data_IF_145279376843
#
_entry.id   IF_145279376843
#
_cell.length_a   1.000
_cell.length_b   1.000
_cell.length_c   1.000
_cell.angle_alpha   90.00
_cell.angle_beta   90.00
_cell.angle_gamma   90.00
#
_symmetry.space_group_name_H-M   'P 1'
#
loop_
_entity.id
_entity.type
_entity.pdbx_description
1 polymer ?
#
# COMPACT_ATOMS: atom_id res chain seq x y z
N UNK A 1 1.59 -18.56 -45.32
CA UNK A 1 2.90 -18.22 -44.54
C UNK A 1 2.77 -16.90 -43.82
N UNK A 2 1.87 -15.99 -43.96
CA UNK A 2 1.67 -15.00 -43.06
C UNK A 2 1.49 -14.92 -41.58
N UNK A 3 0.62 -16.26 -41.44
CA UNK A 3 0.73 -16.43 -39.98
C UNK A 3 1.68 -16.89 -39.29
N UNK A 4 2.50 -17.89 -40.05
CA UNK A 4 3.89 -17.89 -39.05
C UNK A 4 5.28 -16.73 -39.19
N UNK A 5 4.62 -15.41 -39.90
CA UNK A 5 5.58 -14.54 -40.00
C UNK A 5 5.22 -13.28 -38.56
N UNK A 6 3.54 -13.54 -38.55
CA UNK A 6 2.94 -12.77 -37.63
C UNK A 6 3.33 -13.24 -36.25
N UNK A 7 3.50 -14.68 -36.69
CA UNK A 7 3.77 -15.73 -35.01
C UNK A 7 5.29 -15.61 -34.14
N UNK A 8 6.15 -15.23 -35.36
CA UNK A 8 7.78 -15.13 -35.36
C UNK A 8 7.87 -13.42 -34.74
N UNK A 9 7.19 -12.81 -35.28
CA UNK A 9 7.47 -11.18 -34.93
C UNK A 9 6.97 -10.85 -33.55
N UNK A 10 5.94 -12.13 -32.76
CA UNK A 10 5.12 -11.63 -31.22
C UNK A 10 6.20 -12.11 -30.61
N UNK A 11 6.74 -13.42 -30.73
CA UNK A 11 7.70 -14.16 -30.28
C UNK A 11 8.77 -13.17 -29.85
N UNK A 12 9.33 -12.68 -31.03
CA UNK A 12 10.73 -11.60 -30.83
C UNK A 12 10.14 -10.53 -29.88
N UNK A 13 9.32 -9.92 -29.86
CA UNK A 13 8.48 -8.82 -29.53
C UNK A 13 8.88 -9.15 -27.86
N UNK A 14 7.89 -10.46 -27.40
CA UNK A 14 7.85 -10.78 -26.24
C UNK A 14 9.13 -11.04 -25.43
N UNK A 15 10.04 -12.20 -26.16
CA UNK A 15 11.50 -12.34 -26.24
C UNK A 15 12.29 -11.23 -25.37
N UNK A 16 12.01 -9.72 -26.56
CA UNK A 16 12.74 -8.39 -26.08
C UNK A 16 12.46 -8.20 -25.29
N UNK A 17 11.17 -8.25 -24.92
CA UNK A 17 10.64 -7.63 -22.95
C UNK A 17 11.20 -8.44 -22.57
N UNK A 18 10.99 -9.71 -22.43
CA UNK A 18 11.55 -10.39 -21.30
C UNK A 18 13.09 -10.30 -20.86
N UNK A 19 13.99 -10.49 -22.14
CA UNK A 19 15.38 -10.08 -21.76
C UNK A 19 15.73 -8.59 -21.86
N UNK A 20 14.85 -7.28 -21.88
CA UNK A 20 15.12 -6.50 -22.02
C UNK A 20 15.78 -5.71 -22.92
N UNK A 21 16.13 -6.19 -24.14
CA UNK A 21 17.30 -5.97 -25.62
C UNK A 21 16.49 -5.46 -26.06
N UNK A 22 16.00 -3.65 -26.28
CA UNK A 22 15.40 -2.74 -27.17
C UNK A 22 16.42 -2.31 -27.75
N UNK A 23 17.62 -3.11 -28.66
CA UNK A 23 19.19 -2.28 -29.59
C UNK A 23 18.29 -1.73 -30.82
N UNK A 24 17.76 -2.92 -31.18
CA UNK A 24 17.22 -3.06 -32.54
C UNK A 24 16.45 -1.96 -32.47
N UNK A 25 15.49 -1.59 -32.08
CA UNK A 25 14.52 -0.79 -31.66
C UNK A 25 15.10 0.80 -31.49
N UNK A 26 16.09 1.06 -30.60
CA UNK A 26 16.71 2.19 -30.82
C UNK A 26 17.44 2.59 -32.13
N UNK A 27 17.72 1.95 -32.68
CA UNK A 27 18.67 2.09 -33.57
C UNK A 27 17.63 2.23 -34.82
N UNK A 28 16.26 1.24 -35.02
CA UNK A 28 15.27 1.92 -35.82
C UNK A 28 14.33 3.45 -35.57
N UNK A 29 14.39 3.86 -34.22
CA UNK A 29 14.13 5.15 -34.03
C UNK A 29 15.16 5.77 -34.05
N UNK A 30 16.47 5.86 -33.90
CA UNK A 30 17.69 6.53 -34.26
C UNK A 30 17.74 6.57 -36.04
N UNK A 31 17.70 5.66 -36.71
CA UNK A 31 17.38 5.73 -38.40
C UNK A 31 16.88 6.70 -39.16
N UNK A 32 15.51 6.75 -38.16
CA UNK A 32 14.08 7.96 -38.07
C UNK A 32 14.34 9.23 -37.64
N UNK A 33 15.88 9.29 -37.16
CA UNK A 33 15.83 10.46 -36.61
C UNK A 33 15.29 10.96 -34.99
N UNK A 34 15.21 9.92 -34.16
CA UNK A 34 14.93 9.96 -33.06
C UNK A 34 15.73 10.02 -32.35
N UNK A 35 15.99 10.65 -30.76
CA UNK A 35 17.08 11.06 -29.90
C UNK A 35 16.26 10.56 -28.82
N UNK A 36 17.52 9.05 -29.12
CA UNK A 36 16.52 8.20 -28.10
C UNK A 36 17.41 8.45 -26.27
N UNK A 37 18.53 9.00 -26.63
CA UNK A 37 18.47 9.87 -24.92
C UNK A 37 17.94 10.61 -24.70
N UNK A 38 17.22 11.28 -25.03
CA UNK A 38 15.85 12.21 -24.66
C UNK A 38 14.86 11.46 -24.27
N UNK A 39 14.18 10.52 -25.28
CA UNK A 39 13.35 9.21 -25.22
C UNK A 39 13.58 8.50 -23.87
N UNK A 40 14.57 8.15 -23.71
CA UNK A 40 14.63 7.61 -21.94
C UNK A 40 14.63 8.19 -20.75
N UNK A 41 15.16 9.66 -21.05
CA UNK A 41 15.54 10.92 -20.29
C UNK A 41 13.96 10.97 -19.43
N UNK A 42 13.59 11.25 -20.57
CA UNK A 42 11.74 11.20 -20.40
C UNK A 42 11.16 10.10 -20.08
N UNK A 43 11.24 9.14 -20.32
CA UNK A 43 10.78 7.70 -19.88
C UNK A 43 11.02 7.73 -18.53
N UNK A 44 12.52 7.71 -18.27
CA UNK A 44 12.69 7.47 -17.15
C UNK A 44 12.19 7.93 -15.72
N UNK A 45 12.48 9.82 -16.19
CA UNK A 45 11.30 10.60 -15.63
C UNK A 45 9.96 10.12 -15.26
N UNK A 46 9.58 10.12 -16.26
CA UNK A 46 7.23 9.67 -16.16
C UNK A 46 7.74 8.36 -15.06
N UNK A 47 8.65 7.26 -15.59
CA UNK A 47 8.37 6.11 -14.53
C UNK A 47 8.86 6.49 -13.49
N UNK A 48 9.61 7.29 -13.01
CA UNK A 48 9.90 7.80 -11.42
C UNK A 48 8.97 8.59 -10.75
N UNK A 49 8.53 9.42 -11.38
CA UNK A 49 6.54 9.96 -10.69
C UNK A 49 5.69 9.16 -10.53
N UNK A 50 5.88 8.09 -11.60
CA UNK A 50 4.32 7.01 -11.44
C UNK A 50 4.82 6.23 -10.35
N UNK A 51 6.06 5.64 -10.31
CA UNK A 51 6.36 4.72 -9.35
C UNK A 51 6.14 5.22 -8.19
N UNK A 52 6.66 6.45 -8.06
CA UNK A 52 6.26 6.86 -6.70
C UNK A 52 4.66 7.46 -6.43
N UNK A 53 3.92 7.98 -7.12
CA UNK A 53 2.46 7.86 -7.23
C UNK A 53 1.49 6.69 -7.00
N UNK A 54 2.29 5.86 -7.10
CA UNK A 54 1.68 4.26 -7.16
C UNK A 54 2.04 3.72 -5.60
N UNK A 55 3.49 3.96 -5.47
CA UNK A 55 3.74 3.40 -3.85
C UNK A 55 3.02 4.07 -2.80
N UNK A 56 2.60 5.53 -3.35
CA UNK A 56 1.83 6.42 -2.39
C UNK A 56 0.70 5.80 -1.74
N UNK A 57 -0.08 5.36 -3.31
CA UNK A 57 -1.66 4.63 -3.24
C UNK A 57 -1.48 3.28 -2.88
N UNK A 58 -0.56 2.78 -2.97
CA UNK A 58 -0.33 1.16 -2.30
C UNK A 58 -0.21 1.33 -0.85
N UNK A 59 0.65 2.44 -0.15
CA UNK A 59 0.61 2.75 1.05
C UNK A 59 0.06 3.00 1.95
N UNK A 60 -1.09 4.23 1.57
CA UNK A 60 -2.24 4.75 1.74
C UNK A 60 -3.53 3.46 1.93
N UNK A 61 -3.63 2.36 0.72
CA UNK A 61 -4.27 1.57 0.83
C UNK A 61 -4.23 0.90 1.97
N UNK A 62 -2.79 0.22 2.39
CA UNK A 62 -2.28 -0.48 4.06
C UNK A 62 -2.47 0.34 4.78
N UNK A 63 -2.44 1.43 4.98
CA UNK A 63 -2.29 1.87 6.00
C UNK A 63 -4.15 2.00 6.59
N UNK A 64 -4.36 2.06 5.75
CA UNK A 64 -6.62 2.00 5.44
C UNK A 64 -6.45 0.40 6.52
N UNK A 65 -5.81 -0.27 5.95
CA UNK A 65 -6.27 -2.25 5.87
C UNK A 65 -5.94 -2.38 7.37
N UNK A 66 -4.63 -1.67 8.01
CA UNK A 66 -4.00 -1.91 8.99
C UNK A 66 -5.03 -1.66 9.99
N UNK A 67 -5.21 -0.19 9.89
CA UNK A 67 -6.67 0.24 10.59
C UNK A 67 -7.93 -0.15 10.97
N UNK A 68 -8.41 -0.27 10.05
CA UNK A 68 -9.50 -1.40 9.99
C UNK A 68 -9.30 -2.58 10.86
N UNK A 69 -8.02 -3.62 10.64
CA UNK A 69 -7.93 -4.50 11.12
C UNK A 69 -7.81 -4.36 12.66
N UNK A 70 -6.95 -3.11 12.97
CA UNK A 70 -6.81 -2.78 14.29
C UNK A 70 -7.82 -2.51 15.43
N UNK A 71 -8.91 -1.79 14.55
CA UNK A 71 -10.18 -1.10 14.71
C UNK A 71 -11.22 -2.30 15.15
N UNK A 72 -11.08 -3.35 14.20
CA UNK A 72 -11.76 -4.86 14.60
C UNK A 72 -11.58 -5.29 15.69
N UNK A 73 -9.98 -5.48 15.64
CA UNK A 73 -9.60 -6.38 16.72
C UNK A 73 -9.92 -6.60 18.07
N UNK A 74 -10.10 -4.56 18.35
CA UNK A 74 -9.80 -4.07 19.70
C UNK A 74 -11.80 -3.98 19.45
N UNK A 75 -12.02 -3.78 18.81
CA UNK A 75 -13.93 -4.03 19.16
C UNK A 75 -14.13 -5.25 19.58
N UNK A 76 -13.52 -6.52 18.97
CA UNK A 76 -13.73 -7.58 19.60
C UNK A 76 -13.57 -7.47 20.76
N UNK A 77 -11.84 -7.09 20.87
CA UNK A 77 -11.32 -7.29 22.42
C UNK A 77 -12.63 -6.72 23.64
N UNK A 78 -13.42 -5.59 23.31
CA UNK A 78 -14.17 -4.89 24.23
C UNK A 78 -15.37 -5.79 24.18
N UNK A 79 -15.92 -6.36 22.87
CA UNK A 79 -17.20 -7.21 22.85
C UNK A 79 -16.52 -8.32 24.35
N UNK A 80 -15.53 -9.21 24.06
CA UNK A 80 -15.02 -10.24 24.99
C UNK A 80 -14.71 -9.75 26.13
N UNK A 81 -14.38 -8.70 26.34
CA UNK A 81 -14.09 -8.13 27.72
C UNK A 81 -12.49 -8.42 27.94
N UNK A 82 -11.45 -8.35 27.38
CA UNK A 82 -10.12 -8.66 27.03
C UNK A 82 -9.51 -7.41 27.60
N UNK A 83 -8.96 -7.51 28.89
CA UNK A 83 -8.33 -6.47 29.62
C UNK A 83 -7.32 -5.40 29.06
N UNK A 84 -6.49 -6.09 28.49
CA UNK A 84 -5.40 -5.29 27.73
C UNK A 84 -5.58 -4.46 27.00
N UNK A 85 -6.18 -5.02 25.75
CA UNK A 85 -6.76 -4.02 24.68
C UNK A 85 -7.56 -2.79 24.77
N UNK A 86 -8.36 -3.35 26.27
CA UNK A 86 -9.01 -2.49 26.62
C UNK A 86 -8.37 -1.28 27.20
N UNK A 87 -7.46 -1.55 28.52
CA UNK A 87 -6.70 -0.81 28.97
C UNK A 87 -5.55 0.14 28.52
N UNK A 88 -5.27 -0.28 27.03
CA UNK A 88 -4.26 0.18 25.98
C UNK A 88 -5.29 1.57 25.31
N UNK A 89 -6.83 1.28 24.95
CA UNK A 89 -7.25 2.15 23.95
C UNK A 89 -7.99 3.56 25.42
N UNK A 90 -8.02 2.44 26.75
CA UNK A 90 -8.32 3.53 27.93
C UNK A 90 -7.11 4.63 27.72
N UNK A 91 -5.56 4.72 28.04
CA UNK A 91 -4.69 5.19 28.13
C UNK A 91 -4.56 6.19 26.98
N UNK A 92 -4.99 5.62 25.87
CA UNK A 92 -4.80 6.43 24.95
C UNK A 92 -5.85 7.70 24.59
N UNK A 93 -7.02 7.17 25.19
CA UNK A 93 -7.83 8.44 25.62
C UNK A 93 -7.49 9.35 26.54
N UNK A 94 -6.67 9.29 27.42
CA UNK A 94 -6.96 9.68 28.87
C UNK A 94 -5.32 10.85 28.24
N UNK A 95 -4.10 10.39 27.74
CA UNK A 95 -3.19 11.25 27.28
C UNK A 95 -3.54 11.90 26.14
N UNK A 96 -4.88 11.71 24.89
CA UNK A 96 -4.55 12.62 23.73
C UNK A 96 -5.79 13.75 24.02
N UNK A 97 -6.23 13.97 25.36
CA UNK A 97 -7.27 15.11 25.56
C UNK A 97 -8.52 14.63 24.26
N UNK A 98 -8.92 13.78 23.59
CA UNK A 98 -9.88 13.50 22.68
C UNK A 98 -10.89 15.00 23.35
N UNK A 99 -11.44 15.38 22.02
CA UNK A 99 -12.09 16.85 22.68
C UNK A 99 -13.73 15.83 22.61
N UNK A 100 -14.08 14.97 22.22
CA UNK A 100 -15.14 13.40 22.17
C UNK A 100 -15.04 13.39 23.44
N UNK A 101 -15.88 13.47 24.58
CA UNK A 101 -16.49 12.65 25.51
C UNK A 101 -16.68 11.55 24.99
N UNK A 102 -15.99 10.64 25.41
CA UNK A 102 -16.61 9.36 24.83
C UNK A 102 -17.45 8.26 26.29
N UNK A 103 -18.18 8.79 25.61
CA UNK A 103 -19.55 8.77 27.12
C UNK A 103 -19.54 7.17 27.69
N UNK A 104 -19.22 5.78 26.61
CA UNK A 104 -19.10 4.45 27.26
C UNK A 104 -18.03 3.75 26.29
N UNK A 105 -17.12 4.07 26.74
CA UNK A 105 -16.19 2.93 26.21
C UNK A 105 -16.48 1.28 26.19
N UNK A 106 -17.37 0.75 26.64
CA UNK A 106 -18.25 -0.17 26.47
C UNK A 106 -19.34 -0.45 25.09
N UNK A 107 -18.87 0.55 24.67
CA UNK A 107 -19.84 0.65 23.20
C UNK A 107 -19.36 1.42 22.21
N UNK A 108 -18.11 2.12 22.11
CA UNK A 108 -17.57 2.43 20.75
C UNK A 108 -17.06 1.64 19.04
N UNK A 109 -18.00 2.17 18.49
CA UNK A 109 -17.83 1.72 17.43
C UNK A 109 -16.65 1.40 16.52
N UNK A 110 -16.53 0.80 15.47
CA UNK A 110 -15.17 0.75 14.76
C UNK A 110 -14.67 2.27 14.41
N UNK A 111 -15.75 2.93 13.82
CA UNK A 111 -15.57 4.90 13.38
C UNK A 111 -14.63 5.48 14.67
N UNK A 112 -15.20 5.32 15.70
CA UNK A 112 -14.98 5.55 16.80
C UNK A 112 -13.45 5.22 17.27
N UNK A 113 -13.23 4.22 17.19
CA UNK A 113 -12.13 3.39 17.61
C UNK A 113 -10.88 3.99 16.38
N UNK A 114 -11.49 3.67 15.52
CA UNK A 114 -10.13 4.25 13.89
C UNK A 114 -9.80 5.59 14.43
N UNK A 115 -10.68 6.53 15.14
CA UNK A 115 -10.39 8.22 15.15
C UNK A 115 -9.17 8.06 16.68
N UNK A 116 -9.52 6.91 16.93
CA UNK A 116 -8.46 7.13 18.54
C UNK A 116 -7.01 6.51 18.44
N UNK A 117 -6.82 5.44 17.18
CA UNK A 117 -5.89 5.14 17.09
C UNK A 117 -5.18 5.20 15.61
N UNK A 118 -5.87 5.77 15.20
CA UNK A 118 -5.01 6.59 13.69
C UNK A 118 -3.66 7.50 13.64
N UNK A 119 -3.15 7.77 14.67
CA UNK A 119 -1.79 8.67 14.98
C UNK A 119 -0.96 7.53 15.56
N UNK A 120 -1.42 5.99 15.96
CA UNK A 120 -0.43 5.66 16.41
C UNK A 120 0.23 4.44 15.23
N UNK A 121 1.29 4.02 15.69
CA UNK A 121 1.78 2.83 14.93
C UNK A 121 1.15 1.59 14.91
N UNK A 122 -0.07 1.44 13.85
CA UNK A 122 -0.72 0.10 14.07
C UNK A 122 -0.08 -0.86 13.97
N UNK A 123 0.91 -1.13 13.49
CA UNK A 123 1.82 -2.59 13.66
C UNK A 123 2.14 -3.07 14.73
N UNK A 124 3.26 -2.16 15.58
CA UNK A 124 3.30 -2.45 16.82
C UNK A 124 2.17 -2.69 17.93
N UNK A 125 0.96 -2.19 17.45
CA UNK A 125 -0.23 -2.33 18.10
C UNK A 125 -0.66 -3.53 17.76
N UNK A 126 -1.19 -3.79 16.32
CA UNK A 126 -1.43 -5.71 16.06
C UNK A 126 -0.49 -6.35 16.69
N UNK A 127 0.98 -6.67 16.87
CA UNK A 127 1.93 -7.24 17.06
C UNK A 127 1.03 -7.36 18.67
N UNK A 128 1.44 -6.32 19.87
CA UNK A 128 1.37 -6.26 20.85
C UNK A 128 -0.61 -7.13 21.20
N UNK A 129 -1.30 -6.81 20.36
CA UNK A 129 -2.15 -7.48 20.42
C UNK A 129 -2.74 -9.16 20.30
N UNK A 130 -2.20 -9.31 18.91
CA UNK A 130 -1.45 -10.73 18.64
C UNK A 130 -0.82 -11.85 19.35
N UNK A 131 0.16 -11.33 19.74
CA UNK A 131 0.95 -12.09 20.64
C UNK A 131 0.65 -12.82 21.87
N UNK A 132 -0.78 -12.81 22.26
CA UNK A 132 -1.37 -13.02 23.45
C UNK A 132 -1.84 -14.51 23.32
N UNK A 133 -1.83 -15.37 21.93
CA UNK A 133 -2.14 -17.07 21.82
C UNK A 133 -0.71 -17.67 22.35
N UNK A 134 -0.07 -17.34 23.42
CA UNK A 134 0.95 -17.98 24.18
C UNK A 134 0.81 -18.02 25.57
#
# INVERSE_FOLDING_TARGET
MRNNFIKKIDKAIISQNIERDFTSIDSELESLGYNIEEINAFSQKLYKRQSFLLKGLINKQKDINLLEKASLMIQKAIEEKIDKPINYLKSLIQNNQFQVQYRNLENLTTDEIKEIIKDQNLLELLEKLENEDQ
#
